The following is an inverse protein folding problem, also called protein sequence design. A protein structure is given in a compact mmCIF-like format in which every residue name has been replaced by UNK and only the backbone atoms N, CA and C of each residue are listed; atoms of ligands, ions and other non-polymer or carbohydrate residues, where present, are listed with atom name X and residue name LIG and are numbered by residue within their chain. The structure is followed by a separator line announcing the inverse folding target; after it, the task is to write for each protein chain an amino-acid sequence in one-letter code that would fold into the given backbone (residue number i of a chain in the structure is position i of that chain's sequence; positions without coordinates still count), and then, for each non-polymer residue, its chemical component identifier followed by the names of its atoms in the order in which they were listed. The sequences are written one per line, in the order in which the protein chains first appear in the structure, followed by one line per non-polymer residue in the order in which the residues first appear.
data_IF_685820241333
#
_entry.id   IF_685820241333
#
_cell.length_a   1.000
_cell.length_b   1.000
_cell.length_c   1.000
_cell.angle_alpha   90.00
_cell.angle_beta   90.00
_cell.angle_gamma   90.00
#
_symmetry.space_group_name_H-M   'P 1'
#
loop_
_entity.id
_entity.type
_entity.pdbx_description
1 polymer ?
#
# COMPACT_ATOMS: atom_id res chain seq x y z
N UNK A 1 -4.83 10.59 0.69
CA UNK A 1 -3.45 9.42 1.15
C UNK A 1 -4.22 8.52 1.52
N UNK A 2 -4.55 8.43 3.16
CA UNK A 2 -5.44 7.05 3.70
C UNK A 2 -6.48 5.88 2.88
N UNK A 3 -7.51 6.75 2.33
CA UNK A 3 -8.81 6.50 1.75
C UNK A 3 -8.00 5.61 0.28
N UNK A 4 -7.26 5.92 -0.10
CA UNK A 4 -6.60 5.55 -1.61
C UNK A 4 -5.89 4.20 -0.82
N UNK A 5 -5.25 3.78 0.42
CA UNK A 5 -4.51 2.96 0.49
C UNK A 5 -5.98 1.82 1.41
N UNK A 6 -7.14 2.28 1.70
CA UNK A 6 -8.30 1.44 1.51
C UNK A 6 -8.74 1.32 0.14
N UNK A 7 -8.74 1.76 -0.70
CA UNK A 7 -9.10 1.20 -1.89
C UNK A 7 -8.29 0.46 -2.36
N UNK A 8 -6.97 0.11 -2.37
CA UNK A 8 -6.39 -0.63 -2.54
C UNK A 8 -6.38 -2.42 -1.57
N UNK A 9 -6.60 -2.12 -0.11
CA UNK A 9 -6.84 -3.11 0.30
C UNK A 9 -8.39 -3.84 -0.37
N UNK A 10 -9.83 -3.03 -0.23
CA UNK A 10 -10.68 -3.51 -0.76
C UNK A 10 -10.49 -4.00 -2.07
N UNK A 11 -9.99 -3.46 -3.06
CA UNK A 11 -9.66 -4.13 -4.43
C UNK A 11 -9.23 -5.60 -4.26
N UNK A 12 -7.72 -5.53 -2.87
CA UNK A 12 -7.00 -7.24 -2.85
C UNK A 12 -8.34 -8.12 -2.01
N UNK A 13 -9.15 -7.40 -1.03
CA UNK A 13 -10.50 -8.64 -0.63
C UNK A 13 -11.02 -8.71 -1.58
N UNK A 14 -11.62 -7.88 -2.98
CA UNK A 14 -12.16 -8.08 -3.89
C UNK A 14 -11.61 -9.53 -4.88
N UNK A 15 -10.28 -9.56 -5.12
CA UNK A 15 -9.73 -11.02 -5.39
C UNK A 15 -9.79 -12.17 -4.96
N UNK A 16 -10.19 -11.89 -3.92
CA UNK A 16 -10.63 -13.22 -3.13
C UNK A 16 -11.81 -14.15 -3.54
N UNK A 17 -13.15 -12.87 -3.75
CA UNK A 17 -13.86 -13.57 -4.50
C UNK A 17 -14.32 -13.98 -5.75
N UNK A 18 -13.19 -14.44 -6.79
CA UNK A 18 -12.98 -14.21 -8.09
C UNK A 18 -12.67 -16.04 -8.13
N UNK A 19 -13.50 -16.73 -9.30
CA UNK A 19 -13.44 -18.23 -9.75
C UNK A 19 -12.75 -18.34 -10.15
N UNK A 20 -11.96 -17.39 -11.11
CA UNK A 20 -11.62 -17.98 -12.36
C UNK A 20 -10.55 -16.90 -12.99
N UNK A 21 -9.40 -17.59 -13.40
CA UNK A 21 -8.13 -17.11 -14.00
C UNK A 21 -8.25 -15.56 -14.45
N UNK A 22 -9.12 -15.55 -15.23
CA UNK A 22 -9.33 -14.45 -16.54
C UNK A 22 -9.70 -13.30 -15.41
N UNK A 23 -10.68 -13.67 -14.51
CA UNK A 23 -11.49 -12.58 -13.50
C UNK A 23 -10.28 -12.01 -12.57
N UNK A 24 -9.64 -13.25 -12.52
CA UNK A 24 -8.35 -12.62 -11.59
C UNK A 24 -7.01 -11.61 -11.76
N UNK A 25 -7.33 -11.84 -13.28
CA UNK A 25 -5.85 -11.44 -13.88
C UNK A 25 -6.75 -9.65 -13.93
N UNK A 26 -8.03 -9.95 -14.17
CA UNK A 26 -8.67 -8.17 -14.18
C UNK A 26 -9.07 -7.33 -13.05
N UNK A 27 -9.20 -8.69 -11.51
CA UNK A 27 -8.84 -8.23 -10.66
C UNK A 27 -7.86 -7.76 -9.68
N UNK A 28 -6.57 -8.29 -10.07
CA UNK A 28 -5.23 -8.00 -9.84
C UNK A 28 -4.93 -6.87 -11.14
N UNK A 29 -5.23 -6.06 -12.23
CA UNK A 29 -5.11 -5.23 -12.94
C UNK A 29 -5.60 -4.03 -12.96
N UNK A 30 -7.22 -4.32 -11.78
CA UNK A 30 -7.50 -2.62 -11.49
C UNK A 30 -6.73 -2.93 -9.72
N UNK A 31 -6.57 -3.73 -9.18
CA UNK A 31 -5.43 -3.35 -7.86
C UNK A 31 -4.02 -2.73 -8.35
N UNK A 32 -3.63 -3.12 -9.42
CA UNK A 32 -2.69 -2.32 -9.77
C UNK A 32 -2.97 -0.97 -10.50
N UNK A 33 -3.84 -0.39 -11.03
CA UNK A 33 -4.55 0.52 -11.41
C UNK A 33 -4.67 1.76 -10.06
N UNK A 34 -5.35 1.42 -8.82
CA UNK A 34 -5.46 1.34 -7.93
C UNK A 34 -4.10 1.91 -7.12
N UNK A 35 -3.44 1.03 -7.39
CA UNK A 35 -2.31 1.02 -6.76
C UNK A 35 -1.29 2.42 -6.81
N UNK A 36 -1.37 2.52 -8.19
CA UNK A 36 -0.47 3.26 -9.11
C UNK A 36 -0.92 4.46 -8.69
N UNK A 37 -2.31 5.52 -8.35
CA UNK A 37 -2.56 6.47 -7.93
C UNK A 37 -1.85 6.24 -6.38
N UNK A 38 -2.08 5.60 -5.59
CA UNK A 38 -1.68 5.60 -4.28
C UNK A 38 -0.13 6.37 -3.99
N UNK A 39 0.58 5.44 -5.06
CA UNK A 39 2.06 5.33 -5.58
C UNK A 39 2.35 6.82 -5.84
N UNK A 40 1.52 7.29 -6.66
CA UNK A 40 1.17 8.83 -7.22
C UNK A 40 1.42 9.78 -6.13
N UNK A 41 0.37 9.47 -5.17
CA UNK A 41 0.33 10.54 -4.13
C UNK A 41 0.99 10.60 -3.27
N UNK A 42 1.73 9.44 -2.72
CA UNK A 42 2.91 9.13 -2.10
C UNK A 42 3.82 10.18 -2.29
N UNK A 43 4.55 10.40 -3.74
CA UNK A 43 5.54 11.00 -4.37
C UNK A 43 4.85 12.10 -3.80
N UNK A 44 3.83 12.17 -3.82
CA UNK A 44 3.61 13.60 -4.17
C UNK A 44 3.34 14.58 -2.60
N UNK A 45 2.93 13.68 -2.15
CA UNK A 45 2.67 14.06 -0.54
C UNK A 45 4.89 14.50 -0.09
N UNK A 46 5.21 13.57 -0.63
CA UNK A 46 7.22 13.39 -0.03
C UNK A 46 7.72 14.66 -0.82
N UNK A 47 6.71 15.09 -1.92
CA UNK A 47 7.36 16.66 -2.79
C UNK A 47 7.21 17.51 -2.05
N UNK A 48 6.30 17.81 -1.15
CA UNK A 48 5.74 18.65 -0.51
C UNK A 48 5.89 18.81 0.74
N UNK A 49 6.43 17.61 1.67
CA UNK A 49 6.42 18.00 2.91
C UNK A 49 8.06 17.75 3.41
N UNK A 50 8.64 17.32 2.59
CA UNK A 50 10.12 17.21 2.46
C UNK A 50 10.83 19.03 2.83
N UNK A 51 11.65 19.22 4.04
CA UNK A 51 12.69 20.42 3.50
C UNK A 51 13.99 20.75 2.51
N UNK A 52 13.82 21.44 1.74
CA UNK A 52 14.75 22.36 0.56
C UNK A 52 15.98 21.48 1.01
N UNK A 53 16.57 21.23 1.57
CA UNK A 53 18.00 21.21 1.72
C UNK A 53 17.76 19.56 1.99
N UNK A 54 17.19 18.63 2.75
CA UNK A 54 17.02 17.23 2.93
C UNK A 54 16.01 16.61 1.62
N UNK A 55 15.34 17.13 0.09
CA UNK A 55 15.00 16.69 -0.50
C UNK A 55 15.30 15.09 -1.07
N UNK A 56 16.45 15.51 -1.45
CA UNK A 56 17.52 14.92 -2.43
C UNK A 56 17.39 13.20 -1.20
N UNK A 57 17.96 13.39 0.24
CA UNK A 57 18.45 12.49 0.83
C UNK A 57 16.72 11.66 1.59
N UNK A 58 15.65 12.43 1.50
CA UNK A 58 14.60 11.88 2.34
C UNK A 58 13.93 11.01 0.35
N UNK A 59 14.45 11.79 -0.56
CA UNK A 59 13.90 10.85 -1.72
C UNK A 59 14.75 9.77 -2.16
N UNK A 60 16.13 9.39 -1.26
CA UNK A 60 16.67 7.88 -1.43
C UNK A 60 15.82 7.45 -0.65
N UNK A 61 16.02 7.34 0.51
CA UNK A 61 15.73 6.45 1.53
C UNK A 61 14.62 5.94 1.65
N UNK A 62 13.31 7.01 1.01
CA UNK A 62 12.10 6.26 1.05
C UNK A 62 11.81 5.33 -0.09
N UNK A 63 13.15 5.51 -1.15
CA UNK A 63 13.03 4.45 -2.33
C UNK A 63 13.63 3.49 -2.29
N UNK A 64 14.69 3.36 -1.22
CA UNK A 64 15.31 1.91 -0.61
C UNK A 64 14.31 1.26 0.24
N UNK A 65 13.49 2.24 1.01
CA UNK A 65 12.74 1.35 2.32
C UNK A 65 11.32 1.01 1.00
N UNK A 66 11.18 1.40 -0.05
CA UNK A 66 10.40 0.58 -0.80
C UNK A 66 10.45 -0.28 -1.54
N UNK A 67 11.80 -0.61 -1.53
CA UNK A 67 12.51 -1.88 -2.70
C UNK A 67 12.55 -2.84 -1.63
N UNK A 68 12.94 -2.46 -0.22
CA UNK A 68 13.25 -3.23 1.22
C UNK A 68 11.93 -4.34 1.41
N UNK A 69 11.09 -3.48 1.42
CA UNK A 69 9.34 -3.75 1.76
C UNK A 69 9.03 -4.38 0.85
N UNK A 70 9.38 -3.93 -0.54
CA UNK A 70 9.15 -4.88 -1.86
C UNK A 70 9.71 -6.31 -1.50
N UNK A 71 11.05 -6.94 -1.24
CA UNK A 71 11.53 -7.56 -1.09
C UNK A 71 11.50 -8.74 -0.23
N UNK A 72 10.93 -8.25 1.17
CA UNK A 72 10.36 -8.73 2.24
C UNK A 72 8.64 -9.00 2.03
N UNK A 73 7.94 -8.31 1.53
CA UNK A 73 6.90 -8.93 0.70
C UNK A 73 6.88 -10.03 0.20
N UNK A 74 7.83 -9.92 -0.90
CA UNK A 74 8.04 -11.11 -2.09
C UNK A 74 8.37 -12.52 -1.45
N UNK A 75 9.41 -12.07 -0.22
CA UNK A 75 9.78 -13.40 0.44
C UNK A 75 8.79 -13.92 1.92
N UNK A 76 7.86 -13.05 1.81
CA UNK A 76 6.81 -13.69 2.92
C UNK A 76 5.61 -13.73 2.08
N UNK A 77 5.59 -13.55 1.06
CA UNK A 77 4.38 -14.21 0.15
C UNK A 77 4.96 -15.59 -0.61
N UNK A 78 6.24 -15.91 -0.91
CA UNK A 78 6.66 -17.15 -1.42
C UNK A 78 6.91 -18.17 -0.16
N UNK A 79 7.18 -18.05 0.97
CA UNK A 79 6.73 -18.66 2.59
C UNK A 79 5.25 -18.92 2.80
N UNK A 80 4.44 -18.16 2.65
CA UNK A 80 2.66 -18.65 2.99
C UNK A 80 2.55 -19.22 2.01
N UNK A 81 2.64 -19.01 0.49
CA UNK A 81 1.53 -19.97 -0.92
C UNK A 81 1.95 -20.99 -0.46
N UNK A 82 2.82 -21.67 0.34
CA UNK A 82 3.27 -23.13 0.49
C UNK A 82 2.18 -23.85 1.20
N UNK A 83 1.21 -23.22 1.95
CA UNK A 83 0.21 -23.46 2.62
C UNK A 83 -0.82 -23.02 2.57
N UNK A 84 -1.49 -22.24 1.89
CA UNK A 84 -2.44 -21.69 0.98
C UNK A 84 -2.06 -20.78 -0.20
N UNK A 85 -3.12 -20.99 -1.17
CA UNK A 85 -3.31 -20.03 -1.97
C UNK A 85 -3.52 -18.43 -2.00
N UNK A 86 -4.44 -18.21 -1.33
CA UNK A 86 -4.64 -17.22 -1.07
C UNK A 86 -4.20 -16.25 0.16
N UNK A 87 -3.40 -17.25 0.99
CA UNK A 87 -2.79 -16.85 2.14
C UNK A 87 -2.09 -15.36 2.25
N UNK A 88 -1.30 -15.56 0.81
CA UNK A 88 -0.42 -14.23 0.56
C UNK A 88 -1.67 -12.75 0.56
N UNK A 89 -2.58 -13.14 -0.58
CA UNK A 89 -3.07 -11.89 -0.53
C UNK A 89 -4.25 -11.38 0.70
N UNK A 90 -4.72 -11.97 1.33
CA UNK A 90 -5.44 -12.07 2.87
C UNK A 90 -4.12 -10.89 3.68
N UNK A 91 -2.73 -11.72 3.63
CA UNK A 91 -2.12 -11.16 4.37
C UNK A 91 -1.71 -9.74 3.99
N UNK A 92 -1.52 -9.51 2.60
CA UNK A 92 -1.15 -8.17 2.02
C UNK A 92 -2.38 -7.29 1.97
N UNK A 93 -3.39 -8.15 2.26
CA UNK A 93 -4.63 -6.76 2.67
C UNK A 93 -5.05 -6.68 3.99
N UNK A 94 -4.73 -7.33 4.46
CA UNK A 94 -4.97 -6.92 6.40
C UNK A 94 -3.92 -5.85 6.59
N UNK A 95 -2.27 -6.09 5.73
CA UNK A 95 -1.39 -4.74 6.46
C UNK A 95 -1.81 -3.88 6.06
N UNK A 96 -2.27 -3.85 4.31
CA UNK A 96 -2.46 -2.73 3.97
C UNK A 96 -3.86 -1.95 4.60
N UNK A 97 -4.62 -2.64 5.37
CA UNK A 97 -5.60 -1.77 5.69
C UNK A 97 -5.63 -1.41 6.84
N UNK A 98 -4.50 -2.47 7.93
CA UNK A 98 -3.67 -1.94 9.89
C UNK A 98 -3.37 -0.77 9.06
N UNK A 99 -2.55 -0.57 7.92
CA UNK A 99 -1.34 0.65 7.84
C UNK A 99 -2.74 1.78 7.90
N UNK A 100 -3.21 1.62 6.58
CA UNK A 100 -4.26 2.76 6.02
C UNK A 100 -5.33 3.28 7.69
N UNK A 101 -5.82 2.77 8.50
CA UNK A 101 -6.37 2.84 9.88
C UNK A 101 -5.13 3.36 10.88
N UNK A 102 -3.92 3.42 10.96
CA UNK A 102 -3.02 3.99 11.53
C UNK A 102 -2.67 5.46 11.03
N UNK A 103 -3.06 5.49 9.47
CA UNK A 103 -2.28 6.72 9.48
C UNK A 103 -3.87 7.48 9.09
N UNK A 104 -4.91 6.98 9.66
CA UNK A 104 -6.13 7.55 9.50
C UNK A 104 -6.57 8.09 11.19
N UNK A 105 -5.61 6.98 11.80
CA UNK A 105 -5.86 7.69 13.37
C UNK A 105 -5.06 8.33 13.45
N UNK A 106 -3.53 8.61 13.05
CA UNK A 106 -2.63 9.30 13.35
C UNK A 106 -3.40 10.92 12.89
N UNK A 107 -4.02 11.16 11.65
CA UNK A 107 -3.86 12.16 11.24
C UNK A 107 -5.60 12.76 11.71
N UNK A 108 -6.36 11.91 12.51
CA UNK A 108 -7.08 12.80 13.26
C UNK A 108 -6.69 13.20 15.04
N UNK A 109 -5.52 12.82 15.13
CA UNK A 109 -4.44 13.16 16.38
C UNK A 109 -3.30 14.23 15.88
N UNK A 110 -2.95 14.32 14.41
CA UNK A 110 -2.30 15.54 14.29
C UNK A 110 -2.81 16.48 13.35
N UNK A 111 -4.22 16.81 13.79
CA UNK A 111 -5.19 17.89 13.25
C UNK A 111 -5.01 18.82 14.49
N UNK A 112 -4.46 19.83 13.46
CA UNK A 112 -4.27 21.30 14.82
C UNK A 112 -5.35 21.81 15.21
N UNK A 113 -5.46 22.09 16.35
CA UNK A 113 -7.35 22.99 16.41
C UNK A 113 -7.50 24.22 16.09
N UNK A 114 -7.98 24.85 15.88
CA UNK A 114 -8.26 26.37 15.19
C UNK A 114 -7.33 27.07 15.42
N UNK A 115 -5.71 27.49 14.96
CA UNK A 115 -5.38 28.72 15.39
C UNK A 115 -5.87 29.96 14.85
#
# INVERSE_FOLDING_TARGET
MPYLALIVAAALFAVLLVPNLTAAVVAYAAVGIANSYFFAATLAARSEHSPAAARGQIFVWVGALKITAGSAGTAAAGALIGTALHLPTVFAAGIATAAAIVAIIDRRFSSPGPR
#
